data_IF_002346834337
#
_entry.id   IF_002346834337
#
_cell.length_a   1.000
_cell.length_b   1.000
_cell.length_c   1.000
_cell.angle_alpha   90.00
_cell.angle_beta   90.00
_cell.angle_gamma   90.00
#
_symmetry.space_group_name_H-M   'P 1'
#
loop_
_entity.id
_entity.type
_entity.pdbx_description
1 polymer ?
#
# COMPACT_ATOMS: atom_id res chain seq x y z
N UNK A 1 11.57 -25.74 32.58
CA UNK A 1 12.74 -24.74 31.73
C UNK A 1 12.71 -25.46 30.19
N UNK A 2 11.23 -25.44 29.54
CA UNK A 2 11.73 -26.20 27.80
C UNK A 2 10.22 -25.03 27.86
N UNK A 3 11.02 -23.84 27.17
CA UNK A 3 9.95 -22.77 26.15
C UNK A 3 11.03 -21.90 25.36
N UNK A 4 12.39 -22.23 25.83
CA UNK A 4 12.93 -21.43 25.05
C UNK A 4 13.41 -21.85 23.46
N UNK A 5 13.21 -22.53 23.26
CA UNK A 5 13.61 -23.90 21.61
C UNK A 5 12.24 -23.38 20.74
N UNK A 6 11.42 -23.43 20.85
CA UNK A 6 10.09 -23.40 19.91
C UNK A 6 10.06 -22.08 19.48
N UNK A 7 10.41 -20.98 20.44
CA UNK A 7 10.26 -19.52 19.71
C UNK A 7 11.54 -19.02 18.44
N UNK A 8 12.64 -20.00 18.79
CA UNK A 8 13.56 -19.66 17.82
C UNK A 8 13.03 -20.09 16.96
N UNK A 9 12.67 -21.34 16.18
CA UNK A 9 12.01 -21.86 14.98
C UNK A 9 10.54 -21.21 14.65
N UNK A 10 9.30 -20.47 15.17
CA UNK A 10 8.78 -19.68 14.63
C UNK A 10 9.20 -18.49 14.33
N UNK A 11 10.82 -17.95 14.58
CA UNK A 11 11.36 -16.73 13.81
C UNK A 11 12.09 -17.54 12.51
N UNK A 12 12.26 -18.66 12.53
CA UNK A 12 13.16 -19.09 11.36
C UNK A 12 11.69 -19.51 10.17
N UNK A 13 10.46 -19.55 10.67
CA UNK A 13 9.12 -20.01 9.78
C UNK A 13 8.52 -19.10 9.03
N UNK A 14 9.27 -17.78 9.39
CA UNK A 14 8.34 -16.60 8.93
C UNK A 14 8.81 -16.36 7.49
N UNK A 15 7.96 -16.27 6.88
CA UNK A 15 8.19 -15.75 5.34
C UNK A 15 8.73 -14.57 4.90
N UNK A 16 8.28 -13.21 6.02
CA UNK A 16 8.60 -12.09 6.43
C UNK A 16 9.98 -11.62 5.33
N UNK A 17 11.31 -12.11 6.19
CA UNK A 17 12.46 -12.12 5.66
C UNK A 17 12.58 -11.91 4.13
N UNK A 18 12.33 -12.82 3.33
CA UNK A 18 12.06 -13.02 2.34
C UNK A 18 11.23 -12.03 1.54
N UNK A 19 10.24 -11.72 2.04
CA UNK A 19 9.04 -11.16 1.95
C UNK A 19 9.99 -9.61 1.61
N UNK A 20 10.59 -9.05 3.12
CA UNK A 20 11.36 -8.01 2.52
C UNK A 20 12.28 -7.86 1.63
N UNK A 21 12.95 -8.76 1.23
CA UNK A 21 13.77 -9.24 0.46
C UNK A 21 13.69 -8.77 -1.12
N UNK A 22 12.13 -9.40 -1.18
CA UNK A 22 11.95 -9.31 -2.67
C UNK A 22 11.04 -8.22 -2.81
N UNK A 23 10.41 -7.56 -1.60
CA UNK A 23 9.64 -6.17 -1.92
C UNK A 23 10.84 -4.90 -2.09
N UNK A 24 12.42 -5.07 -1.70
CA UNK A 24 12.84 -4.12 -2.28
C UNK A 24 13.52 -4.32 -3.30
N UNK A 25 13.79 -5.58 -4.15
CA UNK A 25 13.67 -6.30 -5.44
C UNK A 25 12.60 -5.52 -6.88
N UNK A 26 11.39 -6.00 -5.91
CA UNK A 26 10.36 -5.33 -6.53
C UNK A 26 10.57 -3.59 -6.80
N UNK A 27 10.71 -2.91 -5.94
CA UNK A 27 10.46 -1.45 -6.23
C UNK A 27 11.68 -0.76 -6.66
N UNK A 28 13.17 -1.64 -6.95
CA UNK A 28 14.44 -1.11 -7.76
C UNK A 28 13.27 -1.56 -9.12
N UNK A 29 12.95 -2.65 -9.44
CA UNK A 29 11.92 -2.79 -10.58
C UNK A 29 11.26 -1.85 -11.35
N UNK A 30 10.34 -1.28 -10.59
CA UNK A 30 9.56 -0.28 -10.71
C UNK A 30 9.95 0.77 -10.97
N UNK A 31 11.12 1.32 -10.57
CA UNK A 31 11.65 2.26 -10.79
C UNK A 31 12.67 2.17 -11.59
N UNK A 32 13.23 1.26 -12.37
CA UNK A 32 13.91 0.67 -13.40
C UNK A 32 13.60 1.19 -14.87
N UNK A 33 11.62 0.25 -14.79
CA UNK A 33 10.66 0.24 -15.91
C UNK A 33 10.44 1.96 -15.85
N UNK A 34 10.06 2.53 -14.45
CA UNK A 34 9.62 4.16 -14.69
C UNK A 34 10.77 5.15 -15.38
N UNK A 35 12.06 4.62 -14.86
CA UNK A 35 13.01 5.09 -15.80
C UNK A 35 12.81 4.81 -17.48
N UNK A 36 13.16 3.53 -17.64
CA UNK A 36 12.81 3.31 -18.80
C UNK A 36 11.45 3.89 -20.02
N UNK A 37 10.01 3.82 -19.26
CA UNK A 37 8.79 3.93 -19.97
C UNK A 37 8.35 5.84 -19.64
N UNK A 38 9.35 6.12 -19.63
CA UNK A 38 9.59 7.95 -19.38
C UNK A 38 9.17 8.71 -20.33
N UNK A 39 8.04 8.82 -20.54
CA UNK A 39 7.64 9.70 -22.22
C UNK A 39 7.77 10.68 -21.71
N UNK A 40 8.68 11.28 -22.81
CA UNK A 40 8.48 12.42 -23.43
C UNK A 40 8.52 13.81 -22.25
N UNK A 41 9.00 14.24 -21.49
CA UNK A 41 9.39 15.60 -21.13
C UNK A 41 10.66 15.96 -19.88
N UNK A 42 12.03 15.52 -20.72
CA UNK A 42 12.75 15.70 -19.69
C UNK A 42 13.79 14.63 -18.68
N UNK A 43 12.56 13.66 -18.27
CA UNK A 43 13.37 12.83 -17.36
C UNK A 43 12.88 12.76 -15.98
N UNK A 44 11.92 13.98 -15.88
CA UNK A 44 11.54 14.30 -14.47
C UNK A 44 10.81 13.18 -13.88
N UNK A 45 10.25 12.40 -13.04
CA UNK A 45 9.60 11.75 -12.28
C UNK A 45 8.60 12.26 -11.68
N UNK A 46 6.98 12.11 -12.61
CA UNK A 46 6.31 12.71 -11.16
C UNK A 46 5.29 11.67 -10.35
N UNK A 47 5.71 11.75 -9.30
CA UNK A 47 5.13 11.05 -8.56
C UNK A 47 4.15 11.59 -6.97
N UNK A 48 4.45 12.88 -7.15
CA UNK A 48 3.78 13.27 -5.96
C UNK A 48 3.04 15.03 -6.76
N UNK A 49 2.51 15.43 -5.70
CA UNK A 49 1.73 16.83 -6.29
C UNK A 49 2.68 17.91 -6.34
N UNK A 50 4.35 17.11 -5.59
CA UNK A 50 5.00 18.53 -5.89
C UNK A 50 5.93 18.69 -6.80
N UNK A 51 6.36 17.65 -7.64
CA UNK A 51 7.20 17.72 -8.90
C UNK A 51 6.30 18.17 -9.46
N UNK A 52 4.74 18.29 -9.04
CA UNK A 52 4.20 19.27 -10.39
C UNK A 52 4.67 20.89 -11.17
N UNK A 53 4.27 21.00 -11.78
CA UNK A 53 4.92 22.73 -12.41
C UNK A 53 3.68 23.35 -11.53
N UNK A 54 3.67 24.56 -11.52
CA UNK A 54 2.45 25.39 -11.10
C UNK A 54 1.72 25.57 -11.75
N UNK A 55 1.89 24.95 -13.41
CA UNK A 55 0.62 25.59 -14.78
C UNK A 55 0.17 24.16 -14.53
N UNK A 56 0.69 22.87 -14.10
CA UNK A 56 0.04 21.67 -14.18
C UNK A 56 -1.02 21.65 -12.62
N UNK A 57 -0.12 22.12 -11.52
CA UNK A 57 -1.16 22.05 -10.43
C UNK A 57 -2.23 22.79 -10.42
N UNK A 58 -1.95 23.85 -10.86
CA UNK A 58 -3.50 24.75 -10.78
C UNK A 58 -5.02 24.21 -12.03
N UNK A 59 -4.55 23.07 -12.53
CA UNK A 59 -5.69 22.54 -13.32
C UNK A 59 -6.37 21.19 -12.69
N UNK A 60 -5.60 21.02 -11.32
CA UNK A 60 -6.08 20.08 -10.48
C UNK A 60 -7.39 20.56 -9.38
N UNK A 61 -8.65 19.95 -10.44
CA UNK A 61 -9.96 19.88 -10.14
C UNK A 61 -10.34 19.40 -8.40
N UNK A 62 -11.17 20.19 -7.80
CA UNK A 62 -11.67 19.39 -6.62
C UNK A 62 -12.18 18.31 -6.69
N UNK A 63 -12.35 17.50 -7.52
CA UNK A 63 -12.83 16.12 -7.49
C UNK A 63 -11.38 15.34 -7.68
N UNK A 64 -10.26 15.77 -8.45
CA UNK A 64 -9.37 15.05 -8.47
C UNK A 64 -8.07 15.32 -7.27
N UNK A 65 -8.59 16.53 -6.64
CA UNK A 65 -8.02 16.80 -5.36
C UNK A 65 -8.54 15.82 -4.48
N UNK A 66 -10.38 15.87 -4.14
CA UNK A 66 -10.43 15.18 -3.41
C UNK A 66 -10.38 13.91 -3.51
N UNK A 67 -9.79 12.80 -4.80
CA UNK A 67 -9.74 11.60 -4.81
C UNK A 67 -7.72 11.61 -4.42
N UNK A 68 -6.41 12.56 -4.24
CA UNK A 68 -5.99 12.89 -4.12
C UNK A 68 -5.47 12.78 -1.85
N UNK A 69 -6.95 13.09 -1.37
CA UNK A 69 -6.84 12.99 0.00
C UNK A 69 -7.92 12.13 0.15
N UNK A 70 -8.28 11.32 -0.81
CA UNK A 70 -8.52 9.71 0.05
C UNK A 70 -7.53 8.76 -0.32
N UNK A 71 -6.53 9.05 -1.23
CA UNK A 71 -4.83 8.51 -1.59
C UNK A 71 -4.81 8.52 -0.05
N UNK A 72 -4.16 9.39 0.48
CA UNK A 72 -3.38 10.02 1.44
C UNK A 72 -4.26 9.12 2.67
N UNK A 73 -5.29 9.36 2.67
CA UNK A 73 -5.86 8.69 4.25
C UNK A 73 -6.02 7.38 3.90
N UNK A 74 -6.42 6.31 2.81
CA UNK A 74 -6.22 5.03 2.65
C UNK A 74 -4.77 4.77 2.92
N UNK A 75 -3.85 5.25 2.39
CA UNK A 75 -2.17 4.48 2.72
C UNK A 75 -2.02 4.85 3.81
N UNK A 76 -2.67 6.10 5.17
CA UNK A 76 -1.98 5.13 6.04
C UNK A 76 -2.24 4.32 6.90
N UNK A 77 -3.01 3.09 6.54
CA UNK A 77 -3.44 2.00 6.85
C UNK A 77 -2.51 0.73 5.73
N UNK A 78 -1.95 1.45 4.88
CA UNK A 78 -1.33 1.04 4.23
C UNK A 78 -0.10 0.40 3.91
N UNK A 79 0.85 0.54 5.24
CA UNK A 79 1.98 0.72 5.38
C UNK A 79 2.56 -0.82 5.92
N UNK A 80 3.75 -0.61 5.54
CA UNK A 80 4.30 -2.13 5.54
C UNK A 80 4.15 -3.02 6.92
N UNK A 81 4.36 -1.80 8.01
CA UNK A 81 3.88 -2.21 9.29
C UNK A 81 2.37 -2.89 9.53
N UNK A 82 1.50 -1.92 8.71
CA UNK A 82 0.02 -3.01 8.97
C UNK A 82 0.13 -4.24 7.97
N UNK A 83 0.71 -4.60 6.75
CA UNK A 83 0.39 -5.38 6.08
C UNK A 83 1.63 -6.33 6.67
N UNK A 84 2.48 -5.82 7.36
CA UNK A 84 3.13 -7.37 8.39
C UNK A 84 1.95 -7.78 9.48
N UNK A 85 1.28 -6.61 10.32
CA UNK A 85 0.52 -6.84 11.51
C UNK A 85 -0.18 -7.83 10.75
N UNK A 86 -1.18 -7.34 9.65
CA UNK A 86 -2.24 -8.17 9.40
C UNK A 86 -2.12 -9.30 8.87
N UNK A 87 -1.18 -9.64 8.39
CA UNK A 87 -0.57 -11.27 8.11
C UNK A 87 -0.31 -12.25 9.56
N UNK A 88 0.43 -11.39 10.23
CA UNK A 88 0.58 -12.12 11.66
C UNK A 88 -0.81 -12.69 12.22
N UNK A 89 -1.85 -11.51 12.72
CA UNK A 89 -3.07 -11.77 13.02
C UNK A 89 -4.36 -12.28 12.45
N UNK A 90 -3.77 -13.17 10.74
CA UNK A 90 -4.38 -13.53 9.88
C UNK A 90 -3.72 -15.47 10.60
N UNK A 91 -2.52 -15.49 11.11
CA UNK A 91 -2.05 -16.38 11.26
C UNK A 91 -1.67 -16.56 12.56
N UNK A 92 -2.72 -16.11 13.36
CA UNK A 92 -3.38 -16.39 14.43
C UNK A 92 -1.48 -15.67 15.18
N UNK A 93 -0.94 -15.12 15.51
CA UNK A 93 0.44 -14.33 16.07
C UNK A 93 0.23 -13.18 16.46
N UNK A 94 0.46 -13.25 17.77
CA UNK A 94 -0.11 -11.83 18.67
C UNK A 94 1.20 -11.10 18.39
N UNK A 95 0.77 -9.98 18.12
CA UNK A 95 1.76 -8.59 17.76
C UNK A 95 2.28 -8.32 19.27
N UNK A 96 3.33 -8.38 19.32
CA UNK A 96 3.99 -8.24 20.74
C UNK A 96 4.76 -6.96 20.50
N UNK A 97 5.52 -6.04 21.49
CA UNK A 97 6.22 -5.13 22.06
C UNK A 97 7.83 -5.78 21.99
N UNK A 98 8.94 -5.59 21.76
CA UNK A 98 10.62 -5.83 21.96
C UNK A 98 10.20 -6.88 24.04
N UNK A 99 9.54 -6.01 24.52
CA UNK A 99 9.55 -6.74 26.19
C UNK A 99 8.65 -7.91 26.33
N UNK A 100 7.93 -8.07 25.20
CA UNK A 100 7.22 -9.68 25.07
C UNK A 100 5.38 -8.82 25.67
N UNK A 101 5.39 -8.03 26.01
CA UNK A 101 4.01 -7.54 26.20
C UNK A 101 2.89 -6.71 24.91
N UNK A 102 1.93 -7.33 24.67
CA UNK A 102 0.76 -6.94 23.86
C UNK A 102 1.18 -5.42 23.25
N UNK A 103 0.83 -5.32 22.01
CA UNK A 103 0.65 -4.31 21.10
C UNK A 103 -0.67 -3.89 21.01
N UNK A 104 -1.08 -2.75 21.63
CA UNK A 104 -2.70 -2.54 22.27
C UNK A 104 -2.58 -1.18 21.89
N UNK A 105 -4.06 -0.85 21.26
CA UNK A 105 -4.63 0.59 20.99
C UNK A 105 -4.83 2.09 22.06
N UNK A 106 -5.15 2.78 22.14
CA UNK A 106 -5.47 3.32 23.47
C UNK A 106 -6.52 3.00 23.95
N UNK A 107 -7.27 2.48 23.85
CA UNK A 107 -8.66 1.51 24.33
C UNK A 107 -7.92 0.40 25.17
N UNK A 108 -7.06 -0.20 25.14
CA UNK A 108 -6.20 -1.26 25.77
C UNK A 108 -6.56 -2.46 24.94
N UNK A 109 -7.28 -1.80 23.94
CA UNK A 109 -7.31 -3.36 23.45
C UNK A 109 -6.51 -4.18 21.86
N UNK A 110 -5.87 -5.21 21.88
CA UNK A 110 -5.32 -5.14 20.49
C UNK A 110 -4.84 -4.51 18.98
N UNK A 111 -4.09 -3.83 19.08
CA UNK A 111 -4.09 -3.55 17.34
C UNK A 111 -4.72 -4.49 16.49
N UNK A 112 -6.03 -4.33 15.29
CA UNK A 112 -6.37 -5.20 14.28
C UNK A 112 -6.31 -4.93 12.96
N UNK A 113 -4.94 -4.90 12.63
CA UNK A 113 -4.38 -4.30 11.16
C UNK A 113 -5.15 -5.79 10.34
N UNK A 114 -5.51 -6.46 9.71
CA UNK A 114 -6.51 -7.24 9.39
C UNK A 114 -7.49 -6.91 8.72
N UNK A 115 -8.08 -5.96 10.03
CA UNK A 115 -9.72 -5.66 9.55
C UNK A 115 -9.59 -3.99 8.87
N UNK A 116 -8.32 -3.09 9.28
CA UNK A 116 -7.95 -1.87 9.23
C UNK A 116 -7.37 -2.31 7.72
N UNK A 117 -6.31 -3.02 7.21
CA UNK A 117 -6.34 -3.27 6.06
C UNK A 117 -7.14 -3.67 4.97
N UNK A 118 -7.73 -4.85 5.40
CA UNK A 118 -9.47 -5.54 5.09
C UNK A 118 -10.10 -3.90 4.58
N UNK A 119 -10.43 -2.86 5.31
CA UNK A 119 -11.35 -1.82 5.25
C UNK A 119 -10.65 -0.68 3.89
N UNK A 120 -9.36 -0.42 4.30
CA UNK A 120 -8.10 -0.39 2.89
C UNK A 120 -8.22 -0.36 1.76
N UNK A 121 -8.64 -1.92 1.54
CA UNK A 121 -8.69 -2.52 0.34
C UNK A 121 -9.82 -2.09 -0.72
N UNK A 122 -11.07 -1.83 0.07
CA UNK A 122 -12.24 -1.09 -0.33
C UNK A 122 -11.91 1.09 -0.87
N UNK A 123 -11.41 1.04 0.15
CA UNK A 123 -10.21 2.51 -0.11
C UNK A 123 -9.69 2.50 -1.19
N UNK A 124 -9.16 1.42 -1.80
CA UNK A 124 -8.11 0.93 -2.92
C UNK A 124 -8.91 0.93 -4.17
N UNK A 125 -10.17 0.13 -3.69
CA UNK A 125 -11.00 0.00 -5.10
C UNK A 125 -11.24 1.03 -5.74
N UNK A 126 -11.81 1.79 -4.70
CA UNK A 126 -12.79 3.04 -5.13
C UNK A 126 -11.35 4.34 -5.80
N UNK A 127 -10.04 4.33 -5.31
CA UNK A 127 -9.29 5.14 -5.66
C UNK A 127 -8.78 4.34 -6.96
N UNK A 128 -8.48 3.13 -7.39
CA UNK A 128 -8.26 2.54 -8.59
C UNK A 128 -9.55 3.11 -10.06
N UNK A 129 -10.71 3.06 -9.76
CA UNK A 129 -11.74 3.55 -10.47
C UNK A 129 -11.90 4.70 -10.73
N UNK A 130 -11.52 6.15 -9.80
CA UNK A 130 -11.58 7.61 -9.50
C UNK A 130 -9.81 7.72 -10.77
N UNK A 131 -9.03 7.07 -10.58
CA UNK A 131 -8.03 7.39 -11.36
C UNK A 131 -8.23 6.58 -12.91
N UNK A 132 -8.38 5.54 -13.29
CA UNK A 132 -9.09 4.90 -14.08
C UNK A 132 -9.81 6.32 -15.19
N UNK A 133 -11.01 6.35 -14.12
CA UNK A 133 -11.55 7.57 -14.94
C UNK A 133 -10.95 9.13 -15.17
N UNK A 134 -10.03 9.35 -14.20
CA UNK A 134 -9.17 10.60 -14.46
C UNK A 134 -8.32 10.42 -16.37
N UNK A 135 -7.50 9.17 -15.94
CA UNK A 135 -6.86 9.14 -16.56
C UNK A 135 -7.29 8.88 -18.24
N UNK A 136 -8.33 8.36 -18.44
CA UNK A 136 -9.48 8.54 -19.65
C UNK A 136 -9.81 9.65 -20.55
N UNK A 137 -9.43 10.66 -19.90
CA UNK A 137 -9.95 12.61 -20.14
C UNK A 137 -8.51 12.32 -21.26
N UNK A 138 -9.34 12.34 -22.65
CA UNK A 138 -8.22 12.96 -23.59
C UNK A 138 -7.21 13.92 -22.98
N UNK A 139 -8.45 15.06 -22.54
CA UNK A 139 -7.31 16.41 -22.32
C UNK A 139 -7.23 16.43 -20.84
N UNK A 140 -7.00 15.65 -20.36
CA UNK A 140 -5.87 15.71 -19.07
C UNK A 140 -4.42 16.27 -19.55
N UNK A 141 -4.30 17.44 -18.65
CA UNK A 141 -2.65 17.64 -18.67
C UNK A 141 -1.67 16.62 -18.85
N UNK A 142 -0.12 16.72 -19.55
CA UNK A 142 0.52 15.51 -19.77
C UNK A 142 1.14 15.39 -18.22
N UNK A 143 1.04 16.26 -17.09
CA UNK A 143 2.06 16.19 -16.00
C UNK A 143 1.25 15.11 -15.11
N UNK A 144 0.15 15.86 -15.17
CA UNK A 144 -1.46 15.21 -14.28
C UNK A 144 -1.67 13.94 -14.42
N UNK A 145 -1.62 13.37 -15.88
CA UNK A 145 -1.26 12.14 -16.45
C UNK A 145 -0.40 11.42 -15.52
N UNK A 146 0.83 11.62 -16.32
CA UNK A 146 1.87 10.96 -15.31
C UNK A 146 1.72 10.64 -13.53
N UNK A 147 1.28 11.86 -13.25
CA UNK A 147 1.24 11.77 -11.47
C UNK A 147 0.04 10.60 -11.21
N UNK A 148 -1.51 10.67 -12.48
CA UNK A 148 -2.29 9.90 -11.59
C UNK A 148 -1.90 8.25 -11.99
N UNK A 149 -1.03 8.11 -13.19
CA UNK A 149 -0.43 7.23 -13.61
C UNK A 149 -0.04 6.33 -12.45
N UNK A 150 1.05 7.16 -12.28
CA UNK A 150 2.10 6.28 -11.16
C UNK A 150 1.14 6.36 -9.62
N UNK A 151 0.17 7.41 -9.54
CA UNK A 151 -0.60 6.83 -8.50
C UNK A 151 -1.25 5.53 -8.36
N UNK A 152 -2.21 5.11 -9.72
CA UNK A 152 -2.68 3.92 -9.54
C UNK A 152 -2.06 2.81 -9.91
N UNK A 153 -0.97 3.06 -10.04
CA UNK A 153 0.04 2.04 -10.41
C UNK A 153 0.19 1.25 -8.68
N UNK A 154 0.59 1.93 -7.89
CA UNK A 154 0.88 2.08 -6.15
C UNK A 154 0.17 1.45 -6.17
N UNK A 155 -1.39 1.77 -6.51
CA UNK A 155 -2.93 1.59 -5.68
C UNK A 155 -2.75 0.42 -6.22
N UNK A 156 -3.09 -0.62 -7.84
CA UNK A 156 -2.70 -1.59 -7.93
C UNK A 156 -1.50 -2.54 -7.73
N UNK A 157 -0.09 -2.26 -7.27
CA UNK A 157 0.41 -2.73 -6.12
C UNK A 157 0.24 -2.65 -4.59
N UNK A 158 -0.35 -2.14 -4.16
CA UNK A 158 -0.67 -2.58 -2.54
C UNK A 158 -2.16 -3.43 -2.40
N UNK A 159 -2.64 -3.08 -3.85
CA UNK A 159 -4.29 -4.61 -3.39
C UNK A 159 -3.22 -5.51 -4.10
N UNK A 160 -2.44 -5.78 -4.67
CA UNK A 160 -2.30 -7.16 -5.17
C UNK A 160 -1.31 -7.88 -3.70
N UNK A 161 -0.66 -6.73 -3.19
CA UNK A 161 0.06 -7.56 -1.76
C UNK A 161 -1.46 -7.54 -0.56
N UNK A 162 -2.31 -7.19 -0.71
CA UNK A 162 -3.50 -7.33 0.18
C UNK A 162 -3.82 -8.83 -0.17
N UNK A 163 -4.26 -8.77 -1.51
CA UNK A 163 -4.96 -10.13 -2.01
C UNK A 163 -3.87 -10.93 -1.71
N UNK A 164 -2.47 -11.07 -1.78
CA UNK A 164 -1.57 -12.27 -1.37
C UNK A 164 -1.17 -12.76 -0.27
N UNK A 165 -1.95 -11.81 1.05
CA UNK A 165 -1.88 -12.05 2.16
C UNK A 165 -2.71 -12.24 2.71
N UNK A 166 -4.22 -12.09 1.92
CA UNK A 166 -5.45 -12.49 2.06
C UNK A 166 -6.05 -13.90 1.66
N UNK A 167 -5.32 -14.13 0.51
CA UNK A 167 -5.84 -15.23 -0.25
C UNK A 167 -5.64 -17.03 0.57
N UNK A 168 -4.49 -16.94 1.09
CA UNK A 168 -4.43 -18.14 1.84
C UNK A 168 -5.94 -18.52 2.65
N UNK A 169 -5.92 -17.68 3.29
CA UNK A 169 -7.60 -17.70 4.22
C UNK A 169 -8.95 -16.98 3.94
N UNK A 170 -9.12 -17.21 2.76
CA UNK A 170 -10.75 -17.29 1.69
C UNK A 170 -10.70 -15.64 1.16
N UNK A 171 -9.36 -15.03 1.19
CA UNK A 171 -9.72 -13.86 0.58
C UNK A 171 -9.87 -12.41 1.63
N UNK A 172 -10.40 -11.50 0.67
CA UNK A 172 -10.15 -10.09 1.88
C UNK A 172 -11.99 -9.86 2.30
N UNK A 173 -11.93 -9.87 3.57
CA UNK A 173 -13.00 -9.66 4.38
C UNK A 173 -13.67 -8.33 4.80
N UNK A 174 -15.00 -8.38 5.31
CA UNK A 174 -15.87 -9.03 5.42
C UNK A 174 -16.15 -9.88 3.31
N UNK A 175 -16.36 -11.10 2.78
CA UNK A 175 -16.63 -11.43 1.32
C UNK A 175 -18.22 -10.30 1.57
N UNK A 176 -18.58 -10.01 0.42
CA UNK A 176 -19.74 -9.54 0.20
C UNK A 176 -20.89 -10.70 0.05
#
# INVERSE_FOLDING_TARGET
MENIGESKAARETSNYGEYLKREKELLKEIEKKRVLEGTGNGGRIISSVDDLSDTARSKITTSQQATLNLHDRVYTHVTPDDLLGAEKELNGIPLLRKDGSLVLREDGMPFNHMQEVSDSYRGLEKLKKSYDGIIKNPNLDSELRQLYTSKINEVNVSMNKIEDIFAPFGGILPPK
#
